data_IF_377742791717
#
_entry.id   IF_377742791717
#
_cell.length_a   1.000
_cell.length_b   1.000
_cell.length_c   1.000
_cell.angle_alpha   90.00
_cell.angle_beta   90.00
_cell.angle_gamma   90.00
#
_symmetry.space_group_name_H-M   'P 1'
#
loop_
_entity.id
_entity.type
_entity.pdbx_description
1 polymer ?
#
# COMPACT_ATOMS: atom_id res chain seq x y z
N UNK A 1 19.97 -4.31 0.85
CA UNK A 1 18.64 -4.63 1.76
C UNK A 1 18.24 -3.07 2.27
N UNK A 2 17.01 -2.99 2.19
CA UNK A 2 16.23 -1.60 2.10
C UNK A 2 16.15 -0.97 4.05
N UNK A 3 15.83 0.02 4.18
CA UNK A 3 15.67 0.16 6.08
C UNK A 3 14.39 1.03 5.92
N UNK A 4 14.36 1.97 4.36
CA UNK A 4 13.40 2.77 4.01
C UNK A 4 11.73 2.14 3.48
N UNK A 5 10.95 2.71 4.36
CA UNK A 5 9.56 2.12 4.05
C UNK A 5 9.13 3.08 4.12
N UNK A 6 8.35 3.84 2.79
CA UNK A 6 7.17 4.73 2.77
C UNK A 6 5.63 4.12 2.41
N UNK A 7 5.03 4.94 3.66
CA UNK A 7 3.64 4.79 3.44
C UNK A 7 2.62 5.55 2.72
N UNK A 8 1.79 5.12 2.07
CA UNK A 8 0.55 6.07 1.76
C UNK A 8 -0.43 6.56 2.62
N UNK A 9 -0.59 7.34 3.61
CA UNK A 9 -1.69 7.66 4.30
C UNK A 9 -2.46 8.79 3.74
N UNK A 10 -2.49 9.27 2.85
CA UNK A 10 -3.12 10.98 2.44
C UNK A 10 -4.73 10.54 1.85
N UNK A 11 -4.92 9.40 1.77
CA UNK A 11 -6.37 9.12 1.48
C UNK A 11 -7.26 9.70 2.11
N UNK A 12 -8.49 9.93 1.46
CA UNK A 12 -9.50 10.60 2.41
C UNK A 12 -10.78 9.49 2.76
N UNK A 13 -10.66 8.28 2.58
CA UNK A 13 -11.03 7.40 3.29
C UNK A 13 -12.64 7.09 2.88
N UNK A 14 -13.28 7.80 1.80
CA UNK A 14 -14.62 8.13 1.08
C UNK A 14 -15.25 7.12 1.24
N UNK A 15 -14.82 5.78 0.56
CA UNK A 15 -15.80 4.65 0.76
C UNK A 15 -16.22 4.19 2.20
N UNK A 16 -15.01 4.03 2.98
CA UNK A 16 -15.51 4.05 4.66
C UNK A 16 -16.66 4.50 4.81
N UNK A 17 -16.24 6.08 4.69
CA UNK A 17 -17.36 7.06 5.51
C UNK A 17 -18.37 6.58 5.04
N UNK A 18 -18.33 6.82 3.24
CA UNK A 18 -20.27 6.77 3.02
C UNK A 18 -20.33 5.02 3.23
N UNK A 19 -19.75 4.22 3.34
CA UNK A 19 -20.33 2.85 4.57
C UNK A 19 -20.77 2.92 5.44
N UNK A 20 -20.09 4.10 6.27
CA UNK A 20 -20.12 4.08 7.82
C UNK A 20 -21.43 4.92 8.18
N UNK A 21 -22.10 5.75 6.84
CA UNK A 21 -22.89 7.02 6.48
C UNK A 21 -24.85 5.54 7.01
N UNK A 22 -24.37 4.63 6.67
CA UNK A 22 -25.57 3.17 6.44
C UNK A 22 -25.59 2.84 7.75
N UNK A 23 -24.98 2.77 8.75
CA UNK A 23 -24.85 1.98 9.88
C UNK A 23 -24.46 3.16 11.30
N UNK A 24 -24.59 4.34 10.84
CA UNK A 24 -24.56 5.42 12.00
C UNK A 24 -24.45 5.35 13.31
N UNK A 25 -25.04 4.05 14.06
CA UNK A 25 -25.27 3.85 15.46
C UNK A 25 -23.95 3.55 16.12
N UNK A 26 -23.22 2.47 15.32
CA UNK A 26 -22.23 1.70 15.76
C UNK A 26 -21.10 2.85 16.26
N UNK A 27 -20.51 2.34 17.42
CA UNK A 27 -19.05 3.17 17.55
C UNK A 27 -18.12 3.24 16.61
N UNK A 28 -17.94 2.31 16.27
CA UNK A 28 -16.99 1.64 14.62
C UNK A 28 -17.59 3.12 13.44
N UNK A 29 -19.07 2.48 13.22
CA UNK A 29 -19.11 4.24 12.35
C UNK A 29 -19.04 5.43 12.99
N UNK A 30 -19.28 5.65 13.86
CA UNK A 30 -19.11 7.03 14.15
C UNK A 30 -17.40 7.05 14.16
N UNK A 31 -16.61 6.66 14.34
CA UNK A 31 -15.04 6.48 14.56
C UNK A 31 -14.41 7.02 13.13
N UNK A 32 -14.93 5.86 11.97
CA UNK A 32 -14.62 5.68 11.00
C UNK A 32 -15.35 7.39 9.92
N UNK A 33 -16.49 8.06 10.10
CA UNK A 33 -17.00 9.20 10.00
C UNK A 33 -15.73 10.22 10.16
N UNK A 34 -15.34 10.05 11.34
CA UNK A 34 -14.36 11.15 11.59
C UNK A 34 -12.98 10.88 11.52
N UNK A 35 -12.71 9.74 11.36
CA UNK A 35 -10.99 9.32 11.21
C UNK A 35 -10.42 8.81 9.97
N UNK A 36 -9.12 9.33 9.51
CA UNK A 36 -8.82 7.96 8.16
C UNK A 36 -8.87 7.05 8.95
N UNK A 37 -8.98 6.04 7.61
CA UNK A 37 -9.22 4.33 8.38
C UNK A 37 -8.25 3.70 8.54
N UNK A 38 -6.83 3.80 8.45
CA UNK A 38 -5.49 3.33 8.77
C UNK A 38 -5.62 3.89 10.48
N UNK A 39 -6.59 4.71 11.10
CA UNK A 39 -6.06 5.34 12.30
C UNK A 39 -7.45 4.81 13.27
N UNK A 40 -8.68 3.78 12.60
CA UNK A 40 -9.51 3.10 13.21
C UNK A 40 -8.87 2.28 14.63
N UNK A 41 -9.25 2.60 15.74
CA UNK A 41 -8.71 1.67 16.74
C UNK A 41 -9.24 0.31 16.25
N UNK A 42 -8.25 -0.49 16.68
CA UNK A 42 -8.57 -2.15 16.15
C UNK A 42 -8.21 -2.99 17.15
N UNK A 43 -8.89 -4.17 17.80
CA UNK A 43 -8.12 -4.94 18.51
C UNK A 43 -8.22 -4.87 19.95
N UNK A 44 -7.93 -5.63 21.30
CA UNK A 44 -8.53 -5.13 22.56
C UNK A 44 -7.46 -4.43 23.04
N UNK A 45 -6.46 -4.15 22.62
CA UNK A 45 -5.66 -2.64 23.08
C UNK A 45 -6.15 -1.36 22.45
N UNK A 46 -7.32 -1.43 21.66
CA UNK A 46 -7.89 0.05 21.16
C UNK A 46 -6.69 0.68 20.54
N UNK A 47 -5.63 0.13 19.83
CA UNK A 47 -4.54 0.75 18.92
C UNK A 47 -5.18 0.88 17.48
N UNK A 48 -4.73 2.22 16.69
CA UNK A 48 -4.57 2.30 15.21
C UNK A 48 -4.43 0.98 14.81
N UNK A 49 -5.17 1.11 13.57
CA UNK A 49 -4.83 -0.02 12.51
C UNK A 49 -3.28 -0.24 12.15
N UNK A 50 -2.93 1.07 11.75
CA UNK A 50 -1.43 1.62 11.22
C UNK A 50 -0.58 1.10 12.17
N UNK A 51 -0.71 1.27 13.42
CA UNK A 51 0.48 0.56 14.17
C UNK A 51 1.02 -0.87 14.44
N UNK A 52 -0.12 -1.74 13.70
CA UNK A 52 -0.07 -3.19 13.55
C UNK A 52 0.74 -3.45 12.27
N UNK A 53 0.56 -2.45 11.06
CA UNK A 53 1.63 -2.72 9.75
C UNK A 53 2.96 -1.72 10.73
N UNK A 54 2.82 -0.82 11.31
CA UNK A 54 4.52 -0.16 12.14
C UNK A 54 5.20 -1.92 12.39
N UNK A 55 4.24 -2.47 13.49
CA UNK A 55 4.77 -3.13 14.03
C UNK A 55 5.80 -4.43 13.22
N UNK A 56 4.71 -4.99 12.09
CA UNK A 56 5.51 -5.94 11.30
C UNK A 56 6.57 -5.22 10.35
N UNK A 57 6.13 -4.39 10.27
CA UNK A 57 7.48 -3.26 9.17
C UNK A 57 8.80 -3.51 10.23
N UNK A 58 8.46 -2.89 11.82
CA UNK A 58 9.71 -2.93 12.45
C UNK A 58 10.09 -4.94 12.78
N UNK A 59 9.26 -5.69 13.01
CA UNK A 59 9.55 -6.83 12.88
C UNK A 59 10.02 -7.49 12.01
N UNK A 60 10.01 -6.36 10.57
CA UNK A 60 10.86 -7.09 9.19
C UNK A 60 12.25 -6.25 9.26
N UNK A 61 12.77 -5.50 9.85
CA UNK A 61 13.69 -5.02 10.46
C UNK A 61 13.92 -3.43 9.36
N UNK A 62 12.89 -2.73 8.93
CA UNK A 62 12.82 -1.20 8.80
C UNK A 62 12.98 -0.53 10.18
N UNK A 63 13.11 0.39 9.36
CA UNK A 63 13.63 1.72 10.58
C UNK A 63 13.02 3.05 9.73
N UNK A 64 13.40 3.17 9.15
CA UNK A 64 12.46 4.79 8.65
C UNK A 64 11.34 4.79 7.74
N UNK A 65 10.44 5.25 8.53
CA UNK A 65 9.32 5.19 7.95
C UNK A 65 9.04 6.83 7.67
N UNK A 66 8.77 6.67 6.56
CA UNK A 66 7.86 8.24 5.74
C UNK A 66 6.67 8.17 5.76
N UNK A 67 5.78 8.49 5.93
CA UNK A 67 4.10 8.90 5.93
C UNK A 67 3.88 9.71 4.99
N UNK A 68 3.49 9.42 3.87
CA UNK A 68 3.12 10.70 3.18
C UNK A 68 1.41 10.78 3.51
N UNK A 69 1.29 12.18 4.11
CA UNK A 69 0.04 12.46 4.57
C UNK A 69 -1.06 13.63 3.92
N UNK A 70 -2.03 13.50 4.02
CA UNK A 70 -2.65 14.96 3.38
C UNK A 70 -2.60 16.27 4.33
N UNK A 71 -2.38 17.55 3.41
CA UNK A 71 -2.21 18.62 4.03
C UNK A 71 -3.62 19.39 4.64
N UNK A 72 -4.43 18.54 4.33
CA UNK A 72 -5.59 19.36 5.69
C UNK A 72 -5.83 18.18 6.38
N UNK A 73 -5.34 17.10 6.49
CA UNK A 73 -5.77 16.37 7.90
C UNK A 73 -4.15 15.93 8.56
N UNK A 74 -4.10 16.63 9.78
CA UNK A 74 -3.28 16.10 10.74
C UNK A 74 -2.85 14.70 11.76
N UNK A 75 -4.28 13.81 11.41
CA UNK A 75 -4.34 12.91 12.76
C UNK A 75 -3.24 11.52 12.44
N UNK A 76 -2.69 11.42 11.71
CA UNK A 76 -1.08 10.92 11.63
C UNK A 76 -0.42 11.56 12.21
N UNK A 77 0.09 12.69 11.95
CA UNK A 77 1.12 13.37 11.96
C UNK A 77 0.72 13.66 13.97
N UNK A 78 -0.38 14.21 14.26
CA UNK A 78 -0.17 14.56 15.71
C UNK A 78 -0.17 13.01 16.06
N UNK A 79 -0.85 12.06 16.13
CA UNK A 79 -0.60 10.63 16.98
C UNK A 79 1.10 10.56 16.76
N UNK A 80 1.56 10.34 15.81
CA UNK A 80 3.40 9.47 15.87
C UNK A 80 4.10 10.32 16.44
N UNK A 81 3.70 11.94 16.29
CA UNK A 81 4.25 12.97 16.97
C UNK A 81 4.08 12.60 18.70
N UNK A 82 3.15 13.03 18.75
CA UNK A 82 2.91 13.20 20.58
C UNK A 82 3.21 11.45 21.24
N UNK A 83 3.00 10.12 20.45
CA UNK A 83 3.18 9.24 20.52
C UNK A 83 4.97 8.50 20.33
N UNK A 84 6.11 9.78 19.93
CA UNK A 84 7.13 9.14 19.24
C UNK A 84 8.17 8.43 20.82
N UNK A 85 7.71 8.64 21.74
CA UNK A 85 8.10 7.84 23.12
C UNK A 85 7.99 6.40 23.35
N UNK A 86 6.51 5.95 22.75
CA UNK A 86 6.34 4.46 23.23
C UNK A 86 6.86 3.54 22.59
N UNK A 87 7.28 2.51 24.00
CA UNK A 87 8.01 1.58 23.13
C UNK A 87 7.79 0.64 22.08
N UNK A 88 6.54 1.05 21.74
CA UNK A 88 5.85 0.36 20.78
C UNK A 88 7.03 0.55 19.73
N UNK A 89 7.00 1.72 19.24
CA UNK A 89 7.90 2.60 18.22
C UNK A 89 9.35 2.20 18.60
N UNK A 90 10.17 1.91 19.33
CA UNK A 90 11.11 1.63 19.51
C UNK A 90 12.29 1.40 18.33
N UNK A 91 12.61 1.71 18.10
CA UNK A 91 13.97 1.74 16.44
C UNK A 91 13.39 1.78 15.05
N UNK A 92 11.83 2.84 15.26
CA UNK A 92 11.76 3.25 14.52
C UNK A 92 12.18 5.06 14.43
N UNK A 93 12.04 5.45 13.04
CA UNK A 93 12.40 6.89 13.05
C UNK A 93 11.12 6.78 11.94
N UNK A 94 10.32 8.24 12.63
CA UNK A 94 8.97 8.81 11.87
C UNK A 94 9.61 10.26 11.17
N UNK A 95 9.11 10.32 10.00
CA UNK A 95 9.08 11.34 8.99
C UNK A 95 7.87 11.30 8.52
N UNK A 96 7.46 12.71 7.66
CA UNK A 96 6.27 13.16 7.47
C UNK A 96 6.59 13.90 6.21
N UNK A 97 5.76 13.69 4.89
CA UNK A 97 5.69 14.87 3.86
C UNK A 97 4.16 15.18 3.62
N UNK A 98 3.98 16.29 2.96
CA UNK A 98 2.56 16.05 2.89
C UNK A 98 1.89 16.78 1.93
N UNK A 99 1.75 15.35 1.01
CA UNK A 99 0.80 15.48 -0.06
C UNK A 99 -0.59 16.39 -0.11
N UNK A 100 -0.28 17.27 -1.28
CA UNK A 100 -0.98 19.17 -1.54
C UNK A 100 -1.89 18.58 -2.35
N UNK A 101 -3.50 18.99 -2.26
CA UNK A 101 -4.27 19.01 -3.13
C UNK A 101 -4.22 20.06 -4.05
N UNK A 102 -4.17 19.96 -5.26
CA UNK A 102 -3.88 21.32 -5.96
C UNK A 102 -4.94 21.74 -6.32
N UNK A 103 -5.29 23.38 -6.17
CA UNK A 103 -6.21 23.98 -6.39
C UNK A 103 -6.95 23.36 -7.78
N UNK A 104 -8.36 23.82 -7.59
CA UNK A 104 -9.34 23.47 -8.68
C UNK A 104 -9.39 21.57 -8.31
N UNK A 105 -9.17 21.36 -7.29
CA UNK A 105 -8.77 19.53 -7.07
C UNK A 105 -9.86 19.45 -5.68
N UNK A 106 -10.56 18.16 -5.80
CA UNK A 106 -11.34 17.61 -4.40
C UNK A 106 -10.47 16.56 -4.06
N UNK A 107 -9.28 16.44 -4.96
CA UNK A 107 -8.78 15.09 -4.02
C UNK A 107 -7.40 15.18 -4.79
N UNK A 108 -6.42 14.64 -4.15
CA UNK A 108 -4.57 14.58 -4.78
C UNK A 108 -4.61 13.76 -5.89
N UNK A 109 -3.24 14.02 -6.47
CA UNK A 109 -3.13 14.10 -7.66
C UNK A 109 -2.68 12.95 -7.98
N UNK A 110 -2.94 11.84 -6.68
CA UNK A 110 -2.74 10.47 -7.15
C UNK A 110 -1.50 9.41 -6.39
N UNK A 111 -1.48 8.12 -6.52
CA UNK A 111 -0.56 7.18 -5.94
C UNK A 111 0.73 7.51 -6.35
N UNK A 112 1.15 8.16 -7.84
CA UNK A 112 2.26 8.49 -8.53
C UNK A 112 3.06 9.74 -7.35
N UNK A 113 2.25 11.00 -7.37
CA UNK A 113 2.32 12.16 -6.91
C UNK A 113 2.40 12.06 -5.45
N UNK A 114 2.06 11.08 -4.98
CA UNK A 114 2.54 10.87 -3.35
C UNK A 114 3.68 10.49 -3.45
N UNK A 115 4.27 9.78 -4.06
CA UNK A 115 5.95 8.78 -4.08
C UNK A 115 6.58 10.09 -4.09
N UNK A 116 6.55 11.05 -5.07
CA UNK A 116 7.14 11.99 -5.74
C UNK A 116 7.15 12.88 -4.48
N UNK A 117 6.36 13.18 -3.60
CA UNK A 117 6.57 13.98 -2.52
C UNK A 117 7.27 13.87 -1.57
N UNK A 118 7.05 12.63 -1.37
CA UNK A 118 7.76 11.38 -0.45
C UNK A 118 9.69 11.23 -0.92
N UNK A 119 9.75 10.89 -1.95
CA UNK A 119 11.22 11.09 -2.67
C UNK A 119 11.72 12.63 -2.50
N UNK A 120 10.97 13.68 -3.34
CA UNK A 120 11.25 15.32 -2.97
C UNK A 120 11.95 15.28 -0.84
N UNK A 121 10.95 14.76 0.01
CA UNK A 121 11.17 14.77 1.05
C UNK A 121 12.68 14.35 1.55
N UNK A 122 12.74 13.13 0.72
CA UNK A 122 14.02 12.21 1.24
C UNK A 122 14.84 12.65 0.10
N UNK A 123 16.07 13.84 -0.28
CA UNK A 123 17.15 13.70 -1.17
C UNK A 123 17.73 12.47 -0.75
N UNK A 124 18.29 12.13 0.41
CA UNK A 124 19.14 11.48 0.95
C UNK A 124 19.09 9.56 0.93
N UNK A 125 17.30 9.63 0.33
CA UNK A 125 17.24 8.02 -0.39
C UNK A 125 18.27 7.93 -2.09
N UNK A 126 18.91 8.97 -2.42
CA UNK A 126 18.98 9.08 -3.68
C UNK A 126 20.35 7.90 -3.53
N UNK A 127 20.61 6.91 -4.83
CA UNK A 127 21.74 5.89 -4.97
C UNK A 127 20.72 4.12 -3.93
N UNK A 128 20.09 4.49 -3.28
CA UNK A 128 19.08 3.46 -2.39
C UNK A 128 17.85 3.26 -2.88
N UNK A 129 17.25 1.72 -2.69
CA UNK A 129 16.03 1.11 -2.65
C UNK A 129 15.45 2.06 -1.29
N UNK A 130 13.72 1.73 -1.46
CA UNK A 130 12.68 2.16 -0.44
C UNK A 130 11.61 0.84 -0.82
N UNK A 131 11.21 0.38 0.17
CA UNK A 131 9.60 0.11 0.15
C UNK A 131 8.09 0.81 0.14
N UNK A 132 7.19 1.30 -1.00
CA UNK A 132 6.55 2.03 -0.75
C UNK A 132 5.11 0.87 -0.91
N UNK A 133 4.21 1.24 0.40
CA UNK A 133 2.88 0.48 0.48
C UNK A 133 1.62 1.23 0.84
N UNK A 134 0.38 0.75 0.56
CA UNK A 134 -0.45 1.56 0.98
C UNK A 134 -1.05 1.50 2.94
N UNK A 135 -1.45 2.38 3.56
CA UNK A 135 -1.70 2.43 4.95
C UNK A 135 -2.68 1.55 5.49
N UNK A 136 -4.03 1.01 4.07
CA UNK A 136 -4.79 0.13 4.48
C UNK A 136 -4.62 -0.94 4.47
N UNK A 137 -3.64 -1.82 4.26
CA UNK A 137 -3.68 -3.31 4.33
C UNK A 137 -2.58 -3.66 5.22
N UNK A 138 -2.84 -4.73 5.76
CA UNK A 138 -2.13 -5.39 7.14
C UNK A 138 -1.29 -6.25 6.65
N UNK A 139 0.11 -6.28 5.47
CA UNK A 139 1.29 -6.40 5.41
C UNK A 139 2.06 -7.02 6.67
N UNK A 140 1.95 -8.65 6.33
CA UNK A 140 2.58 -9.30 7.01
C UNK A 140 3.98 -9.33 6.83
N UNK A 141 5.12 -9.58 8.18
CA UNK A 141 6.32 -9.89 8.24
C UNK A 141 7.34 -10.54 7.40
N UNK A 142 6.64 -11.69 7.07
CA UNK A 142 7.25 -12.34 5.60
C UNK A 142 7.25 -11.80 4.05
N UNK A 143 6.25 -10.84 4.18
CA UNK A 143 6.08 -10.05 2.79
C UNK A 143 7.05 -9.02 3.39
N UNK A 144 7.18 -7.87 3.88
CA UNK A 144 8.27 -6.88 4.18
C UNK A 144 9.11 -7.22 4.50
N UNK A 145 9.98 -8.44 4.98
CA UNK A 145 11.10 -9.24 5.23
C UNK A 145 11.30 -9.59 3.24
N UNK A 146 10.29 -9.94 2.88
CA UNK A 146 10.75 -10.44 1.46
C UNK A 146 11.25 -9.33 0.51
N UNK A 147 10.33 -8.54 0.36
CA UNK A 147 11.20 -7.19 -0.32
C UNK A 147 12.72 -6.47 0.10
N UNK A 148 12.13 -6.84 1.87
CA UNK A 148 13.58 -6.12 2.12
C UNK A 148 14.87 -6.78 1.99
N UNK A 149 15.14 -7.73 1.50
CA UNK A 149 15.96 -8.77 1.58
C UNK A 149 16.10 -9.31 -0.44
N UNK A 150 15.06 -8.72 -0.79
CA UNK A 150 15.21 -8.57 -2.31
C UNK A 150 16.44 -7.93 -2.98
N UNK A 151 16.72 -8.79 -3.94
CA UNK A 151 18.43 -8.16 -4.62
C UNK A 151 17.67 -7.34 -6.59
N UNK A 152 17.00 -8.06 -6.65
CA UNK A 152 16.12 -7.52 -7.87
C UNK A 152 16.31 -6.01 -8.02
N UNK A 153 16.28 -5.20 -8.94
CA UNK A 153 16.79 -3.76 -9.26
C UNK A 153 14.95 -2.68 -8.74
N UNK A 154 13.89 -3.55 -9.30
CA UNK A 154 12.54 -3.09 -8.64
C UNK A 154 12.13 -4.47 -8.13
N UNK A 155 10.69 -4.43 -7.39
CA UNK A 155 9.89 -6.10 -6.84
C UNK A 155 8.67 -5.92 -6.52
N UNK A 156 7.59 -6.68 -6.36
CA UNK A 156 6.54 -6.65 -6.20
C UNK A 156 5.82 -7.45 -5.04
N UNK A 157 4.93 -7.83 -4.70
CA UNK A 157 4.46 -9.12 -4.40
C UNK A 157 3.71 -9.26 -5.06
N UNK A 158 3.83 -10.67 -5.76
CA UNK A 158 2.70 -11.26 -6.46
C UNK A 158 1.89 -12.02 -5.25
N UNK A 159 1.02 -11.65 -4.72
CA UNK A 159 0.14 -12.53 -3.86
C UNK A 159 -0.81 -13.46 -4.76
N UNK A 160 -1.17 -14.87 -4.30
CA UNK A 160 -1.76 -15.92 -4.75
C UNK A 160 -3.49 -15.27 -4.20
N UNK A 161 -3.88 -14.74 -5.47
CA UNK A 161 -5.36 -14.47 -5.88
C UNK A 161 -6.37 -15.30 -4.78
N UNK A 162 -6.18 -16.63 -4.69
CA UNK A 162 -7.37 -17.41 -3.88
C UNK A 162 -6.81 -17.98 -2.34
N UNK A 163 -5.70 -17.06 -2.00
CA UNK A 163 -5.29 -17.03 -0.74
C UNK A 163 -5.42 -15.76 0.08
N UNK A 164 -6.08 -15.07 -0.32
CA UNK A 164 -6.17 -13.23 -0.09
C UNK A 164 -7.04 -13.76 1.39
N UNK A 165 -8.10 -14.56 1.49
CA UNK A 165 -9.17 -14.73 2.22
C UNK A 165 -9.73 -13.49 2.12
N UNK A 166 -10.46 -12.90 0.90
CA UNK A 166 -11.67 -11.96 0.15
C UNK A 166 -12.92 -12.67 -0.37
N UNK A 167 -13.82 -12.05 0.11
CA UNK A 167 -14.99 -13.06 -1.19
C UNK A 167 -14.40 -12.99 -2.56
N UNK A 168 -15.16 -13.80 -3.14
CA UNK A 168 -14.80 -13.99 -4.95
C UNK A 168 -15.35 -12.66 -5.68
N UNK A 169 -16.20 -11.90 -4.99
CA UNK A 169 -16.47 -10.71 -5.81
C UNK A 169 -15.92 -9.92 -5.72
N UNK A 170 -15.00 -9.75 -4.60
CA UNK A 170 -13.86 -8.28 -4.29
C UNK A 170 -12.64 -8.86 -4.85
N UNK A 171 -12.46 -10.47 -5.35
CA UNK A 171 -11.22 -10.66 -6.26
C UNK A 171 -11.24 -10.16 -7.40
N UNK A 172 -12.50 -10.25 -8.66
CA UNK A 172 -12.56 -9.59 -9.77
C UNK A 172 -12.63 -8.14 -9.91
N UNK A 173 -11.98 -7.30 -8.69
CA UNK A 173 -11.83 -5.76 -8.76
C UNK A 173 -9.93 -5.62 -8.59
N UNK A 174 -9.35 -6.83 -8.14
CA UNK A 174 -7.82 -6.62 -7.97
C UNK A 174 -7.41 -6.25 -9.50
N UNK A 175 -5.72 -6.21 -9.44
CA UNK A 175 -5.22 -5.65 -10.16
C UNK A 175 -4.30 -7.33 -10.34
N UNK A 176 -4.23 -7.72 -11.54
CA UNK A 176 -3.88 -9.21 -11.81
C UNK A 176 -2.25 -9.00 -12.57
N UNK A 177 -1.80 -9.67 -12.06
CA UNK A 177 0.04 -9.52 -12.57
C UNK A 177 -0.15 -10.35 -13.47
N UNK A 178 0.90 -10.05 -15.02
CA UNK A 178 1.66 -10.91 -15.67
C UNK A 178 2.66 -10.93 -15.40
N UNK A 179 3.72 -12.01 -15.85
CA UNK A 179 4.61 -12.40 -15.37
C UNK A 179 5.83 -13.46 -17.01
N UNK A 180 6.50 -13.01 -16.47
CA UNK A 180 7.26 -13.50 -17.69
C UNK A 180 7.65 -15.48 -16.96
N UNK A 181 8.62 -16.31 -17.80
CA UNK A 181 8.65 -17.54 -17.11
C UNK A 181 9.91 -16.87 -16.07
N UNK A 182 10.55 -16.32 -16.19
CA UNK A 182 11.64 -15.82 -15.03
C UNK A 182 10.94 -15.28 -13.76
N UNK A 183 9.72 -15.13 -13.89
CA UNK A 183 9.21 -14.46 -12.70
C UNK A 183 9.33 -12.96 -12.97
N UNK A 184 9.67 -12.05 -14.03
CA UNK A 184 9.86 -10.94 -13.93
C UNK A 184 8.38 -10.11 -14.52
N UNK A 185 8.05 -8.93 -13.57
CA UNK A 185 6.60 -8.56 -14.76
C UNK A 185 6.46 -7.88 -15.75
N UNK A 186 5.02 -8.11 -16.61
CA UNK A 186 5.34 -8.05 -18.09
C UNK A 186 4.27 -6.85 -18.22
N UNK A 187 3.14 -7.16 -17.27
CA UNK A 187 1.94 -6.14 -17.13
C UNK A 187 1.23 -6.02 -15.62
N UNK A 188 0.23 -5.28 -15.25
CA UNK A 188 -0.24 -5.34 -14.22
C UNK A 188 -1.51 -4.69 -15.11
N UNK A 189 -2.63 -5.65 -15.10
CA UNK A 189 -4.09 -5.40 -15.44
C UNK A 189 -4.95 -5.00 -14.55
N UNK A 190 -5.64 -3.95 -14.73
CA UNK A 190 -6.67 -3.46 -13.59
C UNK A 190 -8.08 -3.90 -13.75
N UNK A 191 -8.73 -4.65 -12.96
CA UNK A 191 -10.09 -5.07 -13.23
C UNK A 191 -10.12 -5.64 -14.68
N UNK A 192 -9.46 -6.73 -14.63
CA UNK A 192 -9.05 -7.64 -15.78
C UNK A 192 -10.35 -8.60 -15.89
N UNK A 193 -10.58 -8.53 -17.57
CA UNK A 193 -11.30 -9.21 -17.93
C UNK A 193 -11.03 -10.77 -18.01
N UNK A 194 -11.95 -12.11 -18.24
CA UNK A 194 -12.05 -13.57 -18.07
C UNK A 194 -10.86 -13.81 -19.10
N UNK A 195 -10.53 -13.27 -20.35
CA UNK A 195 -9.57 -13.81 -20.97
C UNK A 195 -8.04 -13.18 -20.65
N UNK A 196 -7.98 -12.05 -19.95
CA UNK A 196 -6.66 -11.35 -19.35
C UNK A 196 -6.88 -12.23 -18.05
N UNK A 197 -7.44 -12.55 -17.40
CA UNK A 197 -7.15 -13.74 -16.37
C UNK A 197 -6.72 -14.79 -16.79
N UNK A 198 -7.37 -15.34 -17.68
CA UNK A 198 -6.70 -16.65 -18.49
C UNK A 198 -5.49 -16.50 -18.47
N UNK A 199 -5.06 -15.65 -19.35
CA UNK A 199 -3.93 -15.58 -20.10
C UNK A 199 -2.68 -15.36 -18.85
N UNK A 200 -2.95 -14.52 -17.62
CA UNK A 200 -2.09 -14.52 -16.13
C UNK A 200 -2.26 -15.69 -15.58
N UNK A 201 -2.87 -16.68 -15.76
CA UNK A 201 -3.02 -17.93 -15.05
C UNK A 201 -1.65 -18.82 -15.40
N UNK A 202 -0.90 -19.19 -14.27
CA UNK A 202 -0.07 -19.86 -14.38
C UNK A 202 0.14 -21.62 -14.81
N UNK A 203 0.97 -22.17 -15.27
CA UNK A 203 0.72 -23.59 -15.33
C UNK A 203 0.17 -24.41 -14.09
N UNK A 204 0.42 -24.27 -13.07
CA UNK A 204 -0.09 -24.66 -12.04
C UNK A 204 -1.63 -24.28 -11.25
N UNK A 205 -2.27 -23.55 -12.43
CA UNK A 205 -3.42 -22.73 -12.07
C UNK A 205 -3.48 -21.57 -10.99
N UNK A 206 -2.52 -21.15 -10.56
CA UNK A 206 -2.52 -20.09 -9.78
C UNK A 206 -2.30 -18.63 -10.62
N UNK A 207 -2.63 -17.20 -9.97
CA UNK A 207 -3.31 -16.08 -10.75
C UNK A 207 -2.76 -15.07 -9.56
N UNK A 208 -1.69 -14.64 -9.95
CA UNK A 208 -1.36 -13.62 -9.46
C UNK A 208 -1.90 -12.21 -9.15
N UNK A 209 -1.82 -11.49 -8.54
CA UNK A 209 -2.49 -10.23 -7.69
C UNK A 209 -1.39 -9.16 -7.12
N UNK A 210 -1.87 -7.86 -7.60
CA UNK A 210 -0.80 -6.73 -6.73
C UNK A 210 -1.84 -6.15 -6.00
N UNK A 211 -1.54 -6.21 -4.67
CA UNK A 211 -2.06 -5.60 -3.25
C UNK A 211 -1.12 -4.36 -2.85
N UNK A 212 -0.53 -3.32 -3.71
CA UNK A 212 0.05 -1.93 -3.88
C UNK A 212 0.78 -2.23 -2.77
N UNK A 213 1.97 -2.85 -2.81
CA UNK A 213 3.39 -3.00 -2.30
C UNK A 213 4.30 -3.25 -2.90
N UNK A 214 5.40 -2.39 -3.38
CA UNK A 214 6.47 -2.20 -3.77
C UNK A 214 8.01 -2.16 -3.83
N UNK A 215 8.91 -2.53 -3.78
CA UNK A 215 9.98 -1.86 -3.57
C UNK A 215 10.72 -1.64 -4.60
N UNK A 216 11.43 -0.26 -4.42
CA UNK A 216 11.64 0.39 -5.89
C UNK A 216 13.18 1.18 -5.63
N UNK A 217 13.47 1.30 -6.65
CA UNK A 217 15.22 2.14 -6.69
C UNK A 217 14.33 3.33 -6.78
N UNK A 218 15.18 3.94 -6.23
CA UNK A 218 15.20 5.91 -6.10
C UNK A 218 15.50 6.13 -7.26
N UNK A 219 16.53 6.44 -8.01
CA UNK A 219 16.82 7.04 -8.88
C UNK A 219 16.28 6.70 -10.19
N UNK A 220 15.91 5.04 -10.54
CA UNK A 220 14.89 5.13 -12.07
C UNK A 220 13.55 4.98 -11.62
N UNK A 221 13.17 5.11 -10.49
CA UNK A 221 11.66 5.39 -10.40
C UNK A 221 11.35 6.96 -10.48
N UNK A 222 12.55 7.63 -9.77
CA UNK A 222 12.05 8.86 -9.70
C UNK A 222 11.46 10.09 -11.38
N UNK A 223 12.32 9.46 -12.11
CA UNK A 223 12.16 10.56 -13.42
C UNK A 223 10.62 9.86 -13.94
N UNK A 224 10.31 8.44 -13.94
CA UNK A 224 9.45 8.02 -14.43
C UNK A 224 8.08 8.41 -14.15
N UNK A 225 7.96 8.94 -12.50
CA UNK A 225 6.75 9.34 -11.23
C UNK A 225 6.88 10.70 -12.24
N UNK A 226 7.92 11.61 -12.44
CA UNK A 226 7.45 13.17 -13.25
C UNK A 226 6.65 12.87 -14.33
N UNK A 227 6.98 11.85 -15.30
CA UNK A 227 6.29 11.58 -16.68
C UNK A 227 5.07 10.69 -16.32
N UNK A 228 4.54 10.15 -15.31
CA UNK A 228 3.59 9.26 -15.04
C UNK A 228 2.55 10.46 -15.73
N UNK A 229 1.36 9.76 -17.00
CA UNK A 229 0.35 10.39 -16.80
C UNK A 229 -0.44 10.26 -15.86
N UNK A 230 -1.81 11.47 -15.97
CA UNK A 230 -2.78 11.44 -15.43
C UNK A 230 -3.87 10.28 -16.25
N UNK A 231 -4.11 9.22 -15.53
CA UNK A 231 -5.46 8.40 -16.05
C UNK A 231 -6.42 9.23 -16.68
N UNK A 232 -7.48 9.13 -17.74
CA UNK A 232 -8.50 9.77 -18.00
C UNK A 232 -9.62 9.34 -17.70
N UNK A 233 -10.03 8.31 -17.05
CA UNK A 233 -11.16 7.86 -16.10
C UNK A 233 -11.00 8.09 -14.84
N UNK A 234 -9.91 8.22 -14.09
CA UNK A 234 -10.39 8.19 -12.58
C UNK A 234 -9.32 9.54 -12.46
N UNK A 235 -8.82 10.54 -13.34
CA UNK A 235 -8.02 11.73 -13.13
C UNK A 235 -7.26 11.88 -12.30
N UNK A 236 -6.49 10.96 -11.74
CA UNK A 236 -5.07 10.51 -11.18
C UNK A 236 -3.75 10.07 -11.68
N UNK A 237 -2.73 10.28 -11.07
CA UNK A 237 -1.35 9.81 -11.50
C UNK A 237 -1.13 8.77 -10.84
N UNK A 238 -1.09 7.48 -11.42
CA UNK A 238 -1.08 6.19 -10.68
C UNK A 238 0.46 5.38 -10.57
N UNK A 239 0.58 5.11 -9.10
CA UNK A 239 1.57 4.29 -8.96
C UNK A 239 2.13 2.86 -9.77
N UNK A 240 0.78 2.68 -9.98
CA UNK A 240 0.79 1.07 -11.09
C UNK A 240 1.18 1.34 -12.43
N UNK A 241 0.55 2.41 -13.16
CA UNK A 241 1.07 3.20 -14.21
C UNK A 241 2.55 3.54 -14.21
N UNK A 242 3.32 3.84 -13.55
CA UNK A 242 4.42 4.25 -13.34
C UNK A 242 5.29 3.31 -13.65
N UNK A 243 4.80 1.80 -12.57
CA UNK A 243 5.56 0.32 -12.67
C UNK A 243 5.62 0.25 -13.86
N UNK A 244 4.18 0.27 -14.36
CA UNK A 244 4.46 -0.46 -16.27
C UNK A 244 5.33 0.45 -17.17
N UNK A 245 5.30 1.82 -16.10
CA UNK A 245 6.43 2.15 -17.50
C UNK A 245 7.58 2.18 -17.23
N UNK A 246 7.95 1.41 -16.17
CA UNK A 246 9.23 1.34 -15.21
C UNK A 246 9.83 -0.29 -16.41
N UNK A 247 8.53 -1.16 -16.49
CA UNK A 247 8.56 -2.34 -17.03
C UNK A 247 8.56 -2.21 -18.77
N UNK A 248 8.05 -1.15 -19.47
CA UNK A 248 8.20 -1.20 -20.79
C UNK A 248 9.73 -0.47 -21.44
N UNK A 249 10.53 0.48 -20.25
CA UNK A 249 11.73 1.07 -20.55
C UNK A 249 12.89 -0.43 -20.45
N UNK A 250 12.62 -0.79 -19.15
CA UNK A 250 14.01 -1.39 -18.97
C UNK A 250 13.44 -3.14 -18.65
N UNK A 251 14.05 -3.92 -19.62
CA UNK A 251 14.08 -5.36 -19.75
C UNK A 251 13.74 -5.81 -17.96
N UNK A 252 13.41 -7.17 -17.60
CA UNK A 252 13.21 -7.51 -16.29
C UNK A 252 13.84 -6.50 -15.24
N UNK A 253 13.24 -5.61 -14.97
CA UNK A 253 13.49 -4.79 -14.25
C UNK A 253 11.99 -4.50 -13.08
N UNK A 254 11.70 -5.73 -12.99
CA UNK A 254 10.23 -5.24 -11.65
C UNK A 254 10.39 -7.26 -11.40
N UNK A 255 10.93 -7.75 -10.72
CA UNK A 255 10.80 -9.09 -9.80
C UNK A 255 9.48 -8.94 -8.97
N UNK A 256 8.52 -10.31 -9.20
CA UNK A 256 7.62 -10.68 -8.76
C UNK A 256 7.48 -11.91 -7.79
N UNK A 257 7.26 -11.78 -6.22
CA UNK A 257 7.34 -12.42 -5.35
C UNK A 257 6.60 -13.66 -5.26
N UNK A 258 6.33 -14.27 -5.32
CA UNK A 258 4.95 -15.34 -5.19
C UNK A 258 5.02 -15.18 -3.61
N UNK A 259 3.60 -15.03 -3.42
CA UNK A 259 3.60 -15.42 -1.56
C UNK A 259 1.87 -15.99 -1.86
N UNK A 260 1.45 -16.90 -0.97
CA UNK A 260 0.09 -17.59 -0.67
C UNK A 260 0.00 -17.21 0.86
N UNK A 261 -0.82 -15.99 1.18
CA UNK A 261 -0.94 -15.55 2.60
C UNK A 261 -2.46 -14.22 2.61
N UNK A 262 -3.17 -14.65 3.71
CA UNK A 262 -4.36 -13.44 3.44
C UNK A 262 -3.40 -12.08 3.99
N UNK A 263 -4.38 -10.96 3.11
CA UNK A 263 -3.67 -9.40 3.60
C UNK A 263 -5.40 -8.96 3.92
N UNK A 264 -5.17 -8.65 5.03
CA UNK A 264 -6.14 -7.71 5.30
C UNK A 264 -6.45 -6.48 4.93
N UNK A 265 -7.51 -6.04 4.63
CA UNK A 265 -7.65 -4.62 3.95
C UNK A 265 -8.94 -3.73 4.55
N UNK A 266 -8.83 -2.62 4.64
CA UNK A 266 -9.65 -1.74 5.55
C UNK A 266 -10.77 -0.99 3.83
N UNK A 267 -11.52 -1.19 2.94
CA UNK A 267 -11.71 -0.12 2.36
C UNK A 267 -13.56 0.21 2.60
N UNK A 268 -14.47 -0.88 3.22
CA UNK A 268 -15.55 0.15 3.89
C UNK A 268 -15.31 -0.76 5.12
N UNK A 269 -16.89 -0.04 6.15
CA UNK A 269 -17.16 -0.59 7.62
C UNK A 269 -17.09 -1.69 7.93
N UNK A 270 -17.64 -2.90 7.10
CA UNK A 270 -17.97 -4.30 7.23
C UNK A 270 -16.91 -5.36 6.93
N UNK A 271 -15.35 -4.45 6.54
CA UNK A 271 -14.10 -4.96 6.63
C UNK A 271 -13.37 -4.84 8.03
N UNK A 272 -14.11 -4.22 9.02
CA UNK A 272 -13.36 -3.43 10.47
C UNK A 272 -13.60 -4.91 11.35
N UNK A 273 -14.73 -5.59 11.25
CA UNK A 273 -15.00 -6.69 11.67
C UNK A 273 -14.10 -8.42 11.37
N UNK A 274 -14.09 -8.43 10.44
CA UNK A 274 -12.98 -9.27 9.59
C UNK A 274 -11.62 -9.09 9.88
N UNK A 275 -11.10 -7.40 9.59
CA UNK A 275 -9.66 -7.19 10.34
C UNK A 275 -9.59 -7.34 12.35
N UNK A 276 -10.79 -6.87 12.75
CA UNK A 276 -10.76 -6.76 14.13
C UNK A 276 -10.32 -8.60 14.44
N UNK A 277 -11.42 -9.72 14.11
CA UNK A 277 -10.79 -11.27 13.57
C UNK A 277 -9.88 -11.63 13.62
N UNK A 278 -9.08 -11.14 12.07
CA UNK A 278 -7.72 -11.62 12.09
C UNK A 278 -6.84 -11.16 12.98
N UNK A 279 -6.78 -9.77 13.51
CA UNK A 279 -5.65 -9.17 14.48
C UNK A 279 -5.76 -10.19 15.82
N UNK A 280 -6.91 -10.45 16.51
CA UNK A 280 -7.40 -11.23 17.39
C UNK A 280 -6.39 -12.52 17.79
N UNK A 281 -6.74 -13.27 16.24
CA UNK A 281 -6.27 -14.15 15.88
C UNK A 281 -4.97 -14.62 15.72
N UNK A 282 -4.01 -13.23 16.13
CA UNK A 282 -2.72 -13.28 16.17
C UNK A 282 -1.80 -13.25 17.20
N UNK A 283 -2.67 -12.44 18.27
CA UNK A 283 -2.15 -12.48 19.46
C UNK A 283 -2.16 -13.55 20.80
#
# INVERSE_FOLDING_TARGET
MTNNLMILAAGISSRMKRSAEFDSVSSVSKEALNKPKMMLNMGSSKRPFLDYLLDNAKNAGYKDILFIINDRDNTVFDYYTNNKGDNFFHGLNFSFAKQVIPNGRSKPLGTADAVITGLKSKPEWSGQKFTVCNSDNLYSVNVLKSLRKDKNLSSLIDYDRDSLGVEPKRVHAFAVIWKDNDGFLTDIVEKPDERQIKEATDKNGRIGVSMNIFKLDYDIIFPLLIETPINPKRDEKELTKTVRMLVDKYEKSVYTIPISERVPDLTTIKDVEDVETFIASKV
#
